data_IF_526377803267
#
_entry.id   IF_526377803267
#
_cell.length_a   1.000
_cell.length_b   1.000
_cell.length_c   1.000
_cell.angle_alpha   90.00
_cell.angle_beta   90.00
_cell.angle_gamma   90.00
#
_symmetry.space_group_name_H-M   'P 1'
#
loop_
_entity.id
_entity.type
_entity.pdbx_description
1 polymer ?
#
# COMPACT_ATOMS: atom_id res chain seq x y z
N UNK A 1 -13.85 -1.96 -4.99
CA UNK A 1 -12.40 -1.92 -4.59
C UNK A 1 -11.26 -1.02 -5.13
N UNK A 2 -11.12 -1.59 -6.49
CA UNK A 2 -9.77 -1.08 -7.16
C UNK A 2 -9.70 0.11 -7.66
N UNK A 3 -10.72 1.16 -8.14
CA UNK A 3 -10.45 2.81 -8.03
C UNK A 3 -10.14 3.46 -7.12
N UNK A 4 -10.52 2.26 -5.74
CA UNK A 4 -10.11 2.99 -4.41
C UNK A 4 -8.55 2.93 -3.81
N UNK A 5 -7.74 2.30 -4.26
CA UNK A 5 -6.22 2.03 -4.05
C UNK A 5 -5.83 3.11 -5.53
N UNK A 6 -6.19 3.34 -6.30
CA UNK A 6 -5.54 4.43 -7.04
C UNK A 6 -5.45 5.74 -6.50
N UNK A 7 -6.97 5.97 -5.84
CA UNK A 7 -7.40 7.72 -5.44
C UNK A 7 -6.28 7.40 -4.17
N UNK A 8 -6.09 6.61 -3.75
CA UNK A 8 -4.91 6.59 -2.26
C UNK A 8 -3.99 6.94 -2.40
N UNK A 9 -3.72 6.15 -3.66
CA UNK A 9 -2.03 5.93 -4.04
C UNK A 9 -1.88 7.50 -4.68
N UNK A 10 -2.56 8.16 -5.05
CA UNK A 10 -2.43 9.31 -6.01
C UNK A 10 -2.04 10.68 -4.98
N UNK A 11 -3.11 10.04 -3.43
CA UNK A 11 -2.83 11.05 -2.27
C UNK A 11 -1.47 10.82 -1.62
N UNK A 12 -0.98 9.54 -1.34
CA UNK A 12 0.35 9.32 -0.89
C UNK A 12 1.46 9.79 -2.28
N UNK A 13 1.67 9.80 -3.28
CA UNK A 13 1.83 10.39 -3.95
C UNK A 13 2.47 11.94 -3.92
N UNK A 14 1.24 12.59 -3.58
CA UNK A 14 1.15 13.98 -3.51
C UNK A 14 1.80 14.51 -2.47
N UNK A 15 1.11 13.94 -1.30
CA UNK A 15 2.24 14.07 -0.04
C UNK A 15 3.68 13.48 -0.11
N UNK A 16 4.05 12.76 -0.47
CA UNK A 16 5.54 12.12 -0.79
C UNK A 16 6.44 13.14 -1.64
N UNK A 17 6.03 13.85 -2.55
CA UNK A 17 6.42 15.07 -3.53
C UNK A 17 6.12 16.22 -2.74
N UNK A 18 5.05 16.40 -1.49
CA UNK A 18 5.17 17.80 -0.81
C UNK A 18 6.04 17.70 0.18
N UNK A 19 6.35 16.68 0.66
CA UNK A 19 7.46 16.20 2.05
C UNK A 19 8.85 16.60 1.37
N UNK A 20 9.26 15.59 0.17
CA UNK A 20 10.35 15.67 -0.47
C UNK A 20 10.95 17.48 -0.97
N UNK A 21 9.80 18.30 -0.93
CA UNK A 21 10.35 19.70 -1.58
C UNK A 21 10.04 20.56 0.02
N UNK A 22 9.58 20.17 1.05
CA UNK A 22 9.59 20.23 2.21
C UNK A 22 11.37 19.96 2.71
N UNK A 23 11.80 18.70 2.70
CA UNK A 23 13.42 18.69 3.26
C UNK A 23 14.04 19.28 2.87
N UNK A 24 14.05 19.05 0.71
CA UNK A 24 14.85 20.08 0.26
C UNK A 24 15.24 21.44 0.40
N UNK A 25 13.63 22.10 0.76
CA UNK A 25 13.67 23.71 1.07
C UNK A 25 14.23 23.94 2.40
N UNK A 26 14.35 22.96 3.30
CA UNK A 26 15.02 23.10 4.90
C UNK A 26 15.91 22.48 5.11
N UNK A 27 16.24 22.09 4.21
CA UNK A 27 18.15 21.12 3.96
C UNK A 27 18.00 19.89 5.50
N UNK A 28 16.70 19.87 5.77
CA UNK A 28 16.69 19.07 7.06
C UNK A 28 16.17 17.55 6.24
N UNK A 29 16.74 16.51 6.04
CA UNK A 29 16.88 15.06 5.78
C UNK A 29 16.17 14.18 7.42
N UNK A 30 16.53 14.58 8.34
CA UNK A 30 16.04 13.31 9.13
C UNK A 30 14.68 12.82 9.03
N UNK A 31 13.11 13.21 8.01
CA UNK A 31 12.46 11.98 7.69
C UNK A 31 12.45 11.45 6.54
N UNK A 32 13.66 11.37 5.80
CA UNK A 32 13.81 10.68 4.94
C UNK A 32 13.60 9.31 4.68
N UNK A 33 13.31 8.10 5.79
CA UNK A 33 12.22 7.27 6.05
C UNK A 33 10.96 7.36 5.68
N UNK A 34 10.47 8.02 6.09
CA UNK A 34 8.96 8.59 6.40
C UNK A 34 8.47 8.92 4.73
N UNK A 35 9.67 9.89 3.87
CA UNK A 35 9.03 10.13 2.74
C UNK A 35 9.34 8.80 2.00
N UNK A 36 10.32 8.03 2.42
CA UNK A 36 10.83 6.76 1.21
C UNK A 36 9.49 5.62 1.49
N UNK A 37 8.86 5.24 2.53
CA UNK A 37 7.70 4.66 2.89
C UNK A 37 6.08 5.36 2.16
N UNK A 38 6.38 6.63 2.30
CA UNK A 38 5.18 7.27 1.97
C UNK A 38 4.82 6.98 0.02
N UNK A 39 6.19 7.08 -0.41
CA UNK A 39 6.24 6.74 -1.79
C UNK A 39 6.13 5.41 -2.44
N UNK A 40 7.37 4.55 -1.41
CA UNK A 40 7.05 3.42 -1.64
C UNK A 40 6.27 2.12 -1.34
N UNK A 41 5.19 2.45 -0.43
CA UNK A 41 4.25 1.53 0.54
C UNK A 41 3.36 2.63 0.04
N UNK A 42 2.99 3.79 -0.01
CA UNK A 42 1.72 4.04 -0.17
C UNK A 42 1.27 4.83 -1.54
N UNK A 43 2.79 5.22 -2.25
CA UNK A 43 2.24 5.26 -4.10
C UNK A 43 2.23 4.35 -4.95
N UNK A 44 3.45 3.31 -4.49
CA UNK A 44 3.84 2.52 -5.91
C UNK A 44 3.40 1.04 -5.48
N UNK A 45 3.05 0.81 -4.01
CA UNK A 45 2.64 -0.48 -3.80
C UNK A 45 0.95 -0.21 -3.95
N UNK A 46 0.60 0.78 -3.15
CA UNK A 46 -1.09 0.61 -3.43
C UNK A 46 -1.62 0.82 -5.26
N UNK A 47 -0.64 1.16 -5.70
CA UNK A 47 -0.87 1.54 -7.03
C UNK A 47 -0.61 0.22 -7.52
N UNK A 48 0.27 -0.77 -7.30
CA UNK A 48 0.57 -2.26 -8.12
C UNK A 48 -0.28 -3.14 -7.77
N UNK A 49 -0.77 -3.07 -6.03
CA UNK A 49 -2.41 -3.59 -5.93
C UNK A 49 -3.33 -3.45 -6.67
N UNK A 50 -3.83 -2.11 -6.72
CA UNK A 50 -4.82 -2.00 -7.40
C UNK A 50 -4.92 -2.09 -9.27
N UNK A 51 -3.33 -2.24 -9.65
CA UNK A 51 -3.51 -3.00 -11.36
C UNK A 51 -3.92 -5.04 -10.98
N UNK A 52 -3.13 -4.93 -10.10
CA UNK A 52 -3.26 -6.47 -10.03
C UNK A 52 -4.72 -6.85 -10.02
N UNK A 53 -5.28 -6.46 -8.93
CA UNK A 53 -6.91 -6.64 -8.67
C UNK A 53 -7.82 -6.09 -9.85
N UNK A 54 -7.28 -5.43 -10.70
CA UNK A 54 -7.95 -4.70 -11.76
C UNK A 54 -7.35 -6.00 -12.56
N UNK A 55 -6.22 -6.34 -12.98
CA UNK A 55 -6.12 -7.35 -13.96
C UNK A 55 -6.62 -9.42 -13.41
N UNK A 56 -6.61 -9.13 -12.45
CA UNK A 56 -7.29 -10.49 -11.82
C UNK A 56 -8.51 -10.08 -10.73
N UNK A 57 -9.69 -9.66 -11.13
CA UNK A 57 -11.02 -9.41 -10.94
C UNK A 57 -11.23 -10.63 -9.67
N UNK A 58 -11.24 -11.58 -10.06
CA UNK A 58 -11.76 -12.56 -9.66
C UNK A 58 -10.47 -12.82 -7.97
N UNK A 59 -9.51 -12.70 -8.30
CA UNK A 59 -8.74 -12.38 -6.50
C UNK A 59 -9.17 -11.09 -5.72
N UNK A 60 -9.70 -10.31 -6.54
CA UNK A 60 -10.20 -8.76 -5.57
C UNK A 60 -11.64 -9.13 -5.26
N UNK A 61 -12.40 -10.21 -5.51
CA UNK A 61 -13.67 -10.52 -4.79
C UNK A 61 -13.54 -11.65 -3.60
N UNK A 62 -12.29 -11.73 -3.29
CA UNK A 62 -11.94 -12.33 -1.79
C UNK A 62 -12.68 -12.03 -0.62
N UNK A 63 -11.98 -13.06 0.51
CA UNK A 63 -12.14 -11.79 1.52
C UNK A 63 -11.15 -11.89 2.27
N UNK A 64 -9.81 -12.37 1.38
CA UNK A 64 -8.36 -12.51 1.97
C UNK A 64 -7.79 -10.92 0.94
N UNK A 65 -8.51 -10.02 -0.13
CA UNK A 65 -8.22 -9.22 -0.66
C UNK A 65 -8.59 -7.71 0.30
N UNK A 66 -9.92 -8.26 0.77
CA UNK A 66 -10.35 -7.49 1.66
C UNK A 66 -10.12 -6.77 2.99
N UNK A 67 -9.31 -8.21 3.22
CA UNK A 67 -8.40 -8.22 4.77
C UNK A 67 -7.42 -7.26 4.51
N UNK A 68 -6.86 -7.71 3.32
CA UNK A 68 -5.72 -7.11 2.57
C UNK A 68 -5.60 -5.40 2.94
N UNK A 69 -7.01 -5.26 1.94
CA UNK A 69 -7.09 -3.55 1.63
C UNK A 69 -7.40 -2.91 3.31
N UNK A 70 -7.87 -3.33 3.45
CA UNK A 70 -8.35 -2.35 5.38
C UNK A 70 -6.93 -2.77 6.18
N UNK A 71 -6.60 -3.58 6.02
CA UNK A 71 -5.41 -3.78 7.06
C UNK A 71 -4.56 -2.85 6.63
N UNK A 72 -4.11 -2.98 5.04
CA UNK A 72 -3.06 -2.06 4.88
C UNK A 72 -3.42 -0.47 4.50
N UNK A 73 -4.13 -0.30 4.25
CA UNK A 73 -5.15 1.30 4.02
C UNK A 73 -4.96 1.65 5.88
N UNK A 74 -5.38 1.41 6.90
CA UNK A 74 -5.73 1.82 7.96
C UNK A 74 -3.96 1.79 8.44
N UNK A 75 -3.22 0.61 8.43
CA UNK A 75 -2.28 0.13 9.05
C UNK A 75 -0.92 1.73 8.79
N UNK A 76 -0.98 1.70 7.43
CA UNK A 76 -0.14 2.71 6.53
C UNK A 76 0.12 4.06 7.74
N UNK A 77 -0.82 4.53 7.34
CA UNK A 77 -0.82 6.15 8.12
C UNK A 77 -0.96 5.98 9.50
N UNK A 78 -0.90 5.30 10.53
CA UNK A 78 -0.56 4.66 11.13
C UNK A 78 0.42 4.40 11.50
N UNK A 79 1.63 3.53 11.08
CA UNK A 79 2.90 3.33 10.70
C UNK A 79 3.93 4.64 10.40
N UNK A 80 3.30 5.46 9.80
CA UNK A 80 3.86 6.70 9.08
C UNK A 80 3.83 7.58 10.17
N UNK A 81 3.06 7.70 10.83
CA UNK A 81 2.97 8.80 11.95
C UNK A 81 3.34 8.50 13.34
N UNK A 82 3.67 7.16 13.61
CA UNK A 82 4.38 6.81 14.35
C UNK A 82 5.94 6.87 13.99
N UNK A 83 6.12 6.35 12.82
CA UNK A 83 7.86 6.55 12.41
C UNK A 83 8.20 8.15 12.44
N UNK A 84 7.46 8.58 12.37
CA UNK A 84 7.83 10.27 12.30
C UNK A 84 7.76 10.47 13.71
N UNK A 85 6.99 10.60 14.55
CA UNK A 85 7.40 10.43 15.55
C UNK A 85 8.38 10.42 16.34
N UNK A 86 8.69 8.75 16.08
CA UNK A 86 9.45 8.04 16.61
C UNK A 86 10.90 8.82 16.42
N UNK A 87 11.30 9.07 14.98
CA UNK A 87 12.73 9.68 14.68
C UNK A 87 12.48 11.02 14.96
N UNK A 88 11.19 12.22 15.82
CA UNK A 88 11.49 13.24 16.24
C UNK A 88 11.56 13.18 17.88
N UNK A 89 12.01 12.31 18.27
CA UNK A 89 12.27 11.88 19.67
C UNK A 89 11.22 11.60 20.68
N UNK A 90 10.31 10.89 20.05
CA UNK A 90 8.92 10.49 21.51
C UNK A 90 8.72 8.75 21.04
N UNK A 91 9.85 8.38 21.96
CA UNK A 91 9.98 6.59 22.05
C UNK A 91 8.58 5.79 22.28
N UNK A 92 8.00 6.54 23.36
CA UNK A 92 6.55 6.45 23.90
C UNK A 92 5.88 5.44 22.42
N UNK A 93 6.03 5.71 21.41
CA UNK A 93 5.13 5.42 20.14
C UNK A 93 5.73 4.27 19.50
N UNK A 94 7.12 3.61 20.06
CA UNK A 94 7.38 2.30 19.81
C UNK A 94 6.33 1.13 19.30
N UNK A 95 5.52 0.99 20.59
CA UNK A 95 4.86 -0.14 20.69
C UNK A 95 3.58 -0.13 19.08
N UNK A 96 3.05 1.18 19.04
CA UNK A 96 2.53 1.75 17.96
C UNK A 96 3.05 1.63 16.40
N UNK A 97 4.19 1.55 16.37
CA UNK A 97 4.84 1.74 15.34
C UNK A 97 5.61 -0.34 15.26
N UNK A 98 5.69 -0.80 15.71
CA UNK A 98 5.75 -1.90 15.90
C UNK A 98 4.40 -3.30 15.38
N UNK A 99 3.36 -2.36 16.00
CA UNK A 99 2.17 -3.30 15.48
C UNK A 99 1.50 -2.52 14.42
N UNK A 100 1.55 -1.34 13.95
CA UNK A 100 0.88 -0.79 12.69
C UNK A 100 2.26 -1.33 11.28
N UNK A 101 3.63 -2.07 12.28
CA UNK A 101 4.17 -2.84 10.91
C UNK A 101 3.64 -4.36 10.74
N UNK A 102 3.44 -4.83 11.75
CA UNK A 102 3.22 -6.10 12.01
C UNK A 102 1.72 -6.25 10.76
N UNK A 103 0.93 -5.37 11.22
CA UNK A 103 -0.50 -5.44 10.69
C UNK A 103 0.14 -5.03 9.37
N UNK A 104 0.74 -4.24 8.71
CA UNK A 104 1.34 -4.29 6.94
C UNK A 104 1.87 -5.64 6.70
N UNK A 105 2.65 -6.54 7.35
CA UNK A 105 3.42 -7.61 7.18
C UNK A 105 2.00 -8.39 6.83
N UNK A 106 1.60 -8.58 7.81
CA UNK A 106 -0.11 -9.40 7.44
C UNK A 106 -0.47 -9.26 6.29
N UNK A 107 -1.06 -7.55 6.32
CA UNK A 107 -1.69 -7.70 4.70
C UNK A 107 -0.94 -7.78 3.70
N UNK A 108 0.71 -8.01 3.38
CA UNK A 108 1.76 -8.36 2.39
C UNK A 108 1.26 -9.61 2.49
N UNK A 109 1.44 -10.53 3.44
CA UNK A 109 1.56 -12.19 3.15
C UNK A 109 -0.17 -12.33 2.65
N UNK A 110 -1.05 -11.58 3.24
CA UNK A 110 -2.68 -11.67 2.22
C UNK A 110 -2.25 -11.21 0.76
N UNK A 111 -1.71 -10.30 0.49
CA UNK A 111 -1.72 -9.98 -0.73
C UNK A 111 -0.46 -11.39 -1.72
N UNK A 112 0.29 -11.51 -1.13
CA UNK A 112 0.94 -13.10 -1.66
C UNK A 112 0.05 -14.09 -1.93
N UNK A 113 -0.59 -14.27 -0.99
CA UNK A 113 -1.56 -15.25 -0.90
C UNK A 113 -2.33 -15.61 -1.89
N UNK A 114 -3.21 -13.95 -2.46
CA UNK A 114 -3.79 -13.82 -3.35
C UNK A 114 -3.23 -14.19 -5.05
N UNK A 115 -1.87 -13.47 -4.71
CA UNK A 115 -0.98 -13.35 -6.09
C UNK A 115 -1.39 -14.85 -6.57
N UNK A 116 -0.27 -15.93 -5.72
CA UNK A 116 -0.02 -17.33 -5.83
C UNK A 116 -1.43 -17.92 -6.14
N UNK A 117 -2.24 -17.86 -5.66
CA UNK A 117 -3.83 -18.57 -6.12
C UNK A 117 -4.60 -18.23 -6.77
N UNK A 118 -4.42 -17.02 -7.43
CA UNK A 118 -4.84 -16.21 -8.56
C UNK A 118 -4.16 -15.91 -9.90
N UNK A 119 -3.20 -15.75 -9.93
CA UNK A 119 -2.13 -15.42 -10.72
C UNK A 119 -1.85 -16.25 -11.84
N UNK A 120 -2.22 -17.69 -11.32
CA UNK A 120 -1.98 -18.58 -12.36
C UNK A 120 -3.13 -18.99 -13.03
N UNK A 121 -4.28 -18.53 -13.05
CA UNK A 121 -5.52 -18.60 -13.42
C UNK A 121 -5.53 -18.47 -14.92
N UNK A 122 -6.21 -19.31 -15.93
CA UNK A 122 -5.88 -18.51 -17.23
C UNK A 122 -7.40 -17.75 -17.20
N UNK A 123 -7.49 -16.54 -17.68
CA UNK A 123 -8.67 -15.58 -18.15
C UNK A 123 -9.16 -16.47 -18.93
N UNK A 124 -10.14 -17.40 -18.93
CA UNK A 124 -11.13 -18.57 -19.75
C UNK A 124 -12.30 -17.45 -20.62
N UNK A 125 -12.41 -16.52 -20.28
CA UNK A 125 -13.87 -15.65 -20.56
C UNK A 125 -13.33 -14.64 -21.55
N UNK A 126 -12.22 -14.42 -22.54
CA UNK A 126 -11.81 -13.77 -23.67
C UNK A 126 -11.74 -14.21 -24.74
N UNK A 127 -11.78 -15.33 -24.70
CA UNK A 127 -11.38 -16.25 -26.15
C UNK A 127 -12.87 -16.27 -26.86
N UNK A 128 -14.37 -16.38 -26.26
CA UNK A 128 -15.65 -16.79 -26.75
C UNK A 128 -16.21 -15.82 -26.90
N UNK A 129 -15.82 -14.62 -27.30
CA UNK A 129 -15.91 -13.70 -27.92
C UNK A 129 -15.94 -13.86 -29.46
N UNK A 130 -15.17 -14.07 -30.47
CA UNK A 130 -15.09 -14.29 -31.52
C UNK A 130 -15.30 -15.34 -32.21
N UNK A 131 -16.90 -15.80 -32.39
CA UNK A 131 -17.41 -16.77 -33.26
C UNK A 131 -17.27 -15.90 -34.96
N UNK A 132 -17.76 -16.59 -35.49
CA UNK A 132 -17.25 -16.69 -36.63
C UNK A 132 -18.41 -15.51 -37.54
#
# INVERSE_FOLDING_TARGET
MNKSYFRIAALYLLLGVIMGIVMAASEDFTLRPVHAHINLLGWVSLALFGVFYTVYPHAAATKVARVQFWGYTVALPLQMVALALFITGHPAVTPLLGISSVVIALAVVCFVINVWRYAAVPQQGRLEGVGP
#
